data_IF_047408918061
#
_entry.id   IF_047408918061
#
_cell.length_a   1.000
_cell.length_b   1.000
_cell.length_c   1.000
_cell.angle_alpha   90.00
_cell.angle_beta   90.00
_cell.angle_gamma   90.00
#
_symmetry.space_group_name_H-M   'P 1'
#
loop_
_entity.id
_entity.type
_entity.pdbx_description
1 polymer ?
#
# COMPACT_ATOMS: atom_id res chain seq x y z
N UNK A 1 -10.70 6.56 34.68
CA UNK A 1 -11.64 5.59 33.33
C UNK A 1 -10.85 6.26 32.23
N UNK A 2 -9.62 5.22 31.66
CA UNK A 2 -8.88 5.88 30.74
C UNK A 2 -9.33 4.74 29.21
N UNK A 3 -9.77 5.43 28.46
CA UNK A 3 -10.55 4.53 27.20
C UNK A 3 -9.10 3.69 26.80
N UNK A 4 -9.76 2.49 26.35
CA UNK A 4 -9.11 1.18 25.84
C UNK A 4 -8.48 1.93 24.41
N UNK A 5 -7.51 1.83 23.85
CA UNK A 5 -6.82 2.40 22.97
C UNK A 5 -7.22 1.30 21.92
N UNK A 6 -7.91 0.19 21.77
CA UNK A 6 -8.49 -0.83 20.95
C UNK A 6 -9.22 -0.68 20.11
N UNK A 7 -9.61 0.00 18.16
CA UNK A 7 -10.28 0.14 18.04
C UNK A 7 -11.62 -1.31 17.82
N UNK A 8 -12.61 -1.18 18.69
CA UNK A 8 -13.36 -2.46 18.94
C UNK A 8 -13.08 -3.35 17.28
N UNK A 9 -13.35 -4.70 17.41
CA UNK A 9 -13.33 -5.82 16.17
C UNK A 9 -14.50 -5.40 15.66
N UNK A 10 -15.16 -5.74 15.93
CA UNK A 10 -16.70 -5.10 15.37
C UNK A 10 -17.00 -3.86 14.97
N UNK A 11 -16.42 -2.95 15.22
CA UNK A 11 -16.28 -1.05 14.52
C UNK A 11 -15.55 -1.51 13.45
N UNK A 12 -14.39 -2.21 13.84
CA UNK A 12 -13.15 -2.11 12.43
C UNK A 12 -14.29 -3.00 11.07
N UNK A 13 -14.78 -4.24 11.44
CA UNK A 13 -15.59 -4.89 10.85
C UNK A 13 -16.67 -4.22 9.93
N UNK A 14 -17.36 -3.47 10.75
CA UNK A 14 -18.62 -2.75 10.36
C UNK A 14 -17.76 -1.48 9.35
N UNK A 15 -16.74 -0.61 9.69
CA UNK A 15 -16.27 0.32 9.01
C UNK A 15 -15.45 -0.14 7.59
N UNK A 16 -15.55 -1.15 7.59
CA UNK A 16 -15.21 -2.13 6.41
C UNK A 16 -16.12 -2.38 5.32
N UNK A 17 -16.80 -2.95 6.14
CA UNK A 17 -18.14 -3.17 5.31
C UNK A 17 -19.08 -1.88 4.40
N UNK A 18 -19.41 -0.83 5.16
CA UNK A 18 -19.56 0.33 5.02
C UNK A 18 -18.74 0.90 3.94
N UNK A 19 -17.15 0.85 4.25
CA UNK A 19 -16.41 1.22 3.28
C UNK A 19 -16.58 0.35 1.81
N UNK A 20 -16.73 -1.10 1.66
CA UNK A 20 -16.95 -1.86 0.31
C UNK A 20 -18.09 -1.13 -0.21
N UNK A 21 -19.41 -1.48 0.65
CA UNK A 21 -20.61 -0.64 0.38
C UNK A 21 -20.46 0.48 -0.74
N UNK A 22 -19.64 1.54 -0.25
CA UNK A 22 -19.36 2.60 -1.04
C UNK A 22 -18.50 2.52 -2.03
N UNK A 23 -17.48 2.17 -1.97
CA UNK A 23 -16.12 1.81 -2.87
C UNK A 23 -16.12 0.89 -3.95
N UNK A 24 -16.62 0.11 -3.45
CA UNK A 24 -16.78 -1.70 -4.12
C UNK A 24 -15.57 -2.42 -3.32
N UNK A 25 -15.10 -3.59 -4.02
CA UNK A 25 -13.78 -4.65 -3.34
C UNK A 25 -12.73 -3.81 -4.30
N UNK A 26 -12.79 -3.48 -5.58
CA UNK A 26 -12.02 -2.67 -6.09
C UNK A 26 -11.04 -1.74 -4.88
N UNK A 27 -11.91 -0.53 -4.30
CA UNK A 27 -11.57 0.49 -3.25
C UNK A 27 -10.57 0.00 -2.30
N UNK A 28 -11.37 -0.98 -1.93
CA UNK A 28 -10.73 -2.17 -0.46
C UNK A 28 -9.16 -2.58 -1.26
N UNK A 29 -8.83 -2.99 -2.12
CA UNK A 29 -7.42 -3.37 -3.06
C UNK A 29 -6.94 -1.89 -3.38
N UNK A 30 -7.43 -1.05 -3.71
CA UNK A 30 -6.67 -0.05 -3.83
C UNK A 30 -5.93 0.90 -2.30
N UNK A 31 -6.81 0.71 -1.62
CA UNK A 31 -6.49 0.99 -0.43
C UNK A 31 -4.83 0.43 0.61
N UNK A 32 -5.79 -0.77 0.43
CA UNK A 32 -4.60 -1.93 1.14
C UNK A 32 -3.09 -1.45 0.17
N UNK A 33 -2.99 -1.73 -1.35
CA UNK A 33 -1.96 -1.22 -2.24
C UNK A 33 -1.04 -0.04 -1.86
N UNK A 34 -2.16 1.11 -1.47
CA UNK A 34 -1.59 2.09 -1.35
C UNK A 34 -0.71 2.46 0.17
N UNK A 35 -1.50 1.34 1.04
CA UNK A 35 -0.65 1.84 1.87
C UNK A 35 0.75 0.84 2.13
N UNK A 36 0.61 -0.64 1.60
CA UNK A 36 1.38 -1.54 1.32
C UNK A 36 3.07 -0.67 0.97
N UNK A 37 2.51 0.15 -0.49
CA UNK A 37 3.83 0.62 -1.34
C UNK A 37 4.33 2.14 -0.58
N UNK A 38 3.35 2.62 0.20
CA UNK A 38 3.90 3.82 1.24
C UNK A 38 4.61 3.57 2.15
N UNK A 39 4.38 2.33 2.69
CA UNK A 39 5.35 1.78 3.85
C UNK A 39 6.75 1.25 3.16
N UNK A 40 6.46 0.23 1.97
CA UNK A 40 7.69 0.17 1.07
C UNK A 40 8.69 0.90 1.31
N UNK A 41 8.35 1.95 0.31
CA UNK A 41 9.04 3.30 -0.16
C UNK A 41 9.91 4.10 1.06
N UNK A 42 9.18 4.17 2.08
CA UNK A 42 9.23 4.40 3.37
C UNK A 42 10.17 3.66 4.19
N UNK A 43 10.24 2.59 4.09
CA UNK A 43 11.08 1.20 5.02
C UNK A 43 12.18 1.66 3.79
N UNK A 44 13.03 1.70 2.30
CA UNK A 44 13.74 1.88 1.23
C UNK A 44 13.80 3.43 2.05
N UNK A 45 13.57 4.37 2.33
CA UNK A 45 13.83 5.84 2.55
C UNK A 45 14.67 5.65 3.73
N UNK A 46 14.44 4.68 4.58
CA UNK A 46 14.82 4.61 6.32
C UNK A 46 16.21 3.67 6.36
N UNK A 47 16.24 2.63 5.25
CA UNK A 47 17.30 1.38 5.23
C UNK A 47 18.71 2.30 4.93
N UNK A 48 18.58 3.40 4.53
CA UNK A 48 20.40 4.33 4.26
C UNK A 48 21.13 5.02 5.48
N UNK A 49 19.94 4.28 6.82
CA UNK A 49 20.44 4.33 8.13
C UNK A 49 19.96 3.80 8.78
N UNK A 50 20.62 2.97 9.25
CA UNK A 50 20.47 1.53 10.48
C UNK A 50 20.02 0.29 10.44
N UNK A 51 20.97 -0.55 10.52
CA UNK A 51 20.62 -2.39 10.65
C UNK A 51 18.81 -2.30 11.33
N UNK A 52 18.04 -3.12 10.70
CA UNK A 52 16.81 -3.52 10.87
C UNK A 52 16.36 -4.44 12.09
N UNK A 53 16.40 -4.48 12.85
CA UNK A 53 15.50 -5.18 13.95
C UNK A 53 14.69 -4.72 14.77
N UNK A 54 13.77 -5.40 14.41
CA UNK A 54 12.08 -5.29 15.18
C UNK A 54 11.01 -4.59 14.53
N UNK A 55 9.99 -4.96 13.83
CA UNK A 55 9.09 -4.57 12.74
C UNK A 55 8.34 -3.80 13.85
N UNK A 56 8.23 -3.86 14.93
CA UNK A 56 6.75 -3.05 15.89
C UNK A 56 7.47 -1.94 16.55
N UNK A 57 8.48 -1.20 16.59
CA UNK A 57 9.35 -0.34 17.34
C UNK A 57 9.59 0.79 16.76
N UNK A 58 9.26 1.89 16.81
CA UNK A 58 9.51 3.11 16.53
C UNK A 58 10.06 4.63 15.11
N UNK A 59 9.00 4.72 14.74
CA UNK A 59 8.91 6.13 14.31
C UNK A 59 10.14 7.19 15.25
N UNK A 60 11.16 7.14 14.72
CA UNK A 60 12.35 8.38 14.87
C UNK A 60 12.90 8.27 13.90
N UNK A 61 12.61 10.10 12.69
CA UNK A 61 13.57 10.46 11.64
C UNK A 61 14.13 11.61 12.51
N UNK A 62 15.41 11.89 11.83
CA UNK A 62 16.31 12.63 12.75
C UNK A 62 15.88 14.06 11.63
N UNK A 63 16.33 15.45 12.17
CA UNK A 63 15.54 16.43 11.90
C UNK A 63 15.34 16.86 10.57
N UNK A 64 16.19 16.82 9.62
CA UNK A 64 16.09 16.75 8.20
C UNK A 64 15.62 16.20 7.49
N UNK A 65 14.92 15.07 7.82
CA UNK A 65 14.41 14.20 7.20
C UNK A 65 12.38 14.83 7.13
N UNK A 66 12.25 14.89 8.74
CA UNK A 66 10.99 15.19 8.99
C UNK A 66 10.54 16.53 8.36
N UNK A 67 11.40 17.37 7.71
CA UNK A 67 10.89 18.76 6.85
C UNK A 67 10.59 18.80 5.49
N UNK A 68 11.63 17.59 4.87
CA UNK A 68 11.30 17.08 3.22
C UNK A 68 10.11 15.98 3.20
N UNK A 69 10.02 15.42 4.27
CA UNK A 69 9.29 14.11 4.15
C UNK A 69 7.65 15.13 4.49
N UNK A 70 7.28 15.89 5.52
CA UNK A 70 6.50 16.61 5.50
C UNK A 70 5.59 17.07 4.14
N UNK A 71 6.45 18.33 3.61
CA UNK A 71 5.78 18.53 1.83
C UNK A 71 5.58 17.66 1.62
N UNK A 72 6.28 16.31 1.02
CA UNK A 72 6.53 15.79 0.06
C UNK A 72 5.53 14.51 0.26
N UNK A 73 5.11 14.22 1.56
CA UNK A 73 4.12 13.27 1.97
C UNK A 73 2.59 13.17 1.34
N UNK A 74 1.93 14.74 1.14
CA UNK A 74 0.98 14.63 0.56
C UNK A 74 1.10 14.29 -1.04
N UNK A 75 2.12 14.45 -1.44
CA UNK A 75 2.38 14.35 -3.13
C UNK A 75 2.99 12.59 -3.29
N UNK A 76 3.73 12.22 -2.31
CA UNK A 76 4.07 10.52 -1.92
C UNK A 76 2.81 9.86 -2.26
N UNK A 77 1.77 10.32 -1.29
CA UNK A 77 0.49 9.32 -0.90
C UNK A 77 -0.45 9.88 -2.15
N UNK A 78 -0.51 10.51 -2.78
CA UNK A 78 -0.63 10.43 -4.15
C UNK A 78 -0.46 10.12 -5.01
N UNK A 79 0.86 9.85 -5.01
CA UNK A 79 1.57 9.14 -6.18
C UNK A 79 1.60 7.29 -5.88
N UNK A 80 1.24 7.46 -4.54
CA UNK A 80 0.88 5.93 -3.86
C UNK A 80 -0.44 5.83 -4.69
N UNK A 81 -1.51 6.37 -4.38
CA UNK A 81 -2.61 6.16 -4.93
C UNK A 81 -2.74 6.09 -6.28
N UNK A 82 -2.17 6.51 -7.41
CA UNK A 82 -1.72 6.46 -8.38
C UNK A 82 -1.20 5.12 -8.92
N UNK A 83 -0.56 4.69 -8.11
CA UNK A 83 0.19 3.04 -8.26
C UNK A 83 -0.58 1.75 -7.98
N UNK A 84 -0.82 2.08 -6.74
CA UNK A 84 -1.88 1.48 -6.67
C UNK A 84 -3.23 0.84 -6.93
N UNK A 85 -3.93 2.19 -8.02
CA UNK A 85 -4.71 2.32 -8.91
C UNK A 85 -4.32 1.65 -10.13
N UNK A 86 -2.74 1.97 -10.34
CA UNK A 86 -2.59 1.03 -11.65
C UNK A 86 -2.26 -0.45 -11.43
N UNK A 87 -1.94 -0.67 -10.45
CA UNK A 87 -1.60 -2.19 -9.72
C UNK A 87 -2.89 -2.67 -9.76
N UNK A 88 -4.18 -2.64 -9.14
CA UNK A 88 -5.31 -3.20 -9.44
C UNK A 88 -5.83 -3.27 -10.60
N UNK A 89 -5.75 -2.02 -11.60
CA UNK A 89 -6.22 -2.36 -12.72
C UNK A 89 -5.36 -3.13 -13.56
N UNK A 90 -4.27 -3.33 -13.46
CA UNK A 90 -3.32 -4.54 -14.49
C UNK A 90 -3.72 -6.11 -13.05
N UNK A 91 -3.87 -6.12 -12.13
CA UNK A 91 -4.43 -7.61 -11.56
C UNK A 91 -6.00 -7.93 -12.05
N UNK A 92 -6.94 -6.90 -12.26
CA UNK A 92 -7.81 -7.25 -13.18
C UNK A 92 -8.14 -7.51 -14.48
N UNK A 93 -6.42 -7.51 -14.95
CA UNK A 93 -6.84 -8.06 -16.70
C UNK A 93 -6.27 -9.34 -16.33
N UNK A 94 -6.00 -10.09 -15.14
CA UNK A 94 -5.73 -11.48 -14.65
C UNK A 94 -6.99 -12.10 -14.56
N UNK A 95 -7.57 -13.32 -15.16
CA UNK A 95 -8.61 -13.65 -15.19
C UNK A 95 -9.04 -14.64 -13.72
N UNK A 96 -8.01 -14.93 -13.23
CA UNK A 96 -8.10 -15.52 -11.71
C UNK A 96 -8.02 -14.51 -10.46
N UNK A 97 -7.10 -13.97 -10.69
CA UNK A 97 -7.23 -12.36 -9.85
C UNK A 97 -8.38 -11.69 -9.72
N UNK A 98 -8.84 -11.35 -11.14
CA UNK A 98 -10.13 -9.80 -11.37
C UNK A 98 -11.23 -11.18 -10.60
N UNK A 99 -11.36 -12.36 -10.72
CA UNK A 99 -12.23 -13.02 -10.10
C UNK A 99 -12.81 -12.66 -8.50
N UNK A 100 -11.18 -13.08 -7.74
CA UNK A 100 -11.17 -12.33 -6.33
C UNK A 100 -11.33 -11.42 -6.07
N UNK A 101 -10.78 -10.15 -6.85
CA UNK A 101 -11.45 -8.72 -6.60
C UNK A 101 -12.61 -8.37 -6.88
N UNK A 102 -13.36 -8.90 -7.72
CA UNK A 102 -15.05 -8.92 -8.41
C UNK A 102 -16.05 -9.95 -7.35
N UNK A 103 -15.81 -10.71 -6.79
CA UNK A 103 -16.08 -11.20 -5.27
C UNK A 103 -16.15 -10.89 -4.29
N UNK A 104 -14.85 -10.03 -4.01
CA UNK A 104 -14.52 -9.90 -2.55
C UNK A 104 -14.13 -11.05 -1.83
N UNK A 105 -13.63 -12.24 -2.34
CA UNK A 105 -13.11 -12.87 -1.46
C UNK A 105 -11.73 -13.49 -1.03
N UNK A 106 -11.47 -12.40 0.10
CA UNK A 106 -10.67 -12.00 0.59
C UNK A 106 -9.26 -13.59 0.71
N UNK A 107 -10.50 -14.54 1.21
CA UNK A 107 -9.35 -15.46 2.05
C UNK A 107 -8.71 -16.16 0.79
N UNK A 108 -9.22 -16.32 -0.47
CA UNK A 108 -8.52 -16.89 -1.55
C UNK A 108 -6.68 -15.89 -2.22
N UNK A 109 -6.59 -14.83 -1.74
CA UNK A 109 -5.58 -14.41 -1.64
C UNK A 109 -4.86 -15.12 -1.28
N UNK A 110 -4.86 -16.16 -0.12
CA UNK A 110 -4.12 -17.00 0.19
C UNK A 110 -3.92 -18.27 -0.04
N UNK A 111 -4.62 -18.33 -1.51
CA UNK A 111 -4.15 -19.44 -2.49
C UNK A 111 -3.32 -19.66 -2.88
N UNK A 112 -2.19 -20.53 -3.29
CA UNK A 112 -0.96 -20.06 -3.66
C UNK A 112 -0.97 -19.86 -5.20
N UNK A 113 -2.01 -20.30 -5.98
CA UNK A 113 -1.82 -19.82 -7.31
C UNK A 113 -2.17 -18.59 -7.43
N UNK A 114 -3.05 -17.59 -6.46
CA UNK A 114 -3.36 -16.30 -6.50
C UNK A 114 -2.47 -15.37 -5.87
N UNK A 115 -1.81 -15.93 -4.96
CA UNK A 115 -0.42 -14.97 -4.17
C UNK A 115 0.66 -14.99 -4.92
N UNK A 116 1.48 -16.16 -5.67
CA UNK A 116 2.17 -16.05 -6.94
C UNK A 116 1.98 -14.94 -7.84
N UNK A 117 0.29 -15.07 -8.62
CA UNK A 117 0.23 -13.78 -9.37
C UNK A 117 0.23 -12.57 -9.22
N UNK A 118 -0.13 -12.58 -7.88
CA UNK A 118 0.02 -11.20 -7.26
C UNK A 118 1.18 -10.63 -7.25
N UNK A 119 2.17 -11.46 -6.60
CA UNK A 119 3.49 -11.39 -6.19
C UNK A 119 4.29 -10.81 -8.16
N UNK A 120 3.74 -11.62 -8.68
CA UNK A 120 4.78 -11.31 -10.19
C UNK A 120 3.97 -9.85 -10.53
N UNK A 121 2.82 -9.81 -10.11
CA UNK A 121 2.31 -8.84 -10.77
C UNK A 121 2.63 -7.46 -9.96
N UNK A 122 2.31 -7.45 -8.73
CA UNK A 122 3.80 -6.46 -8.51
C UNK A 122 5.30 -6.01 -9.01
N UNK A 123 5.83 -7.26 -8.56
CA UNK A 123 6.83 -6.91 -9.39
C UNK A 123 7.07 -6.57 -10.57
N UNK A 124 6.58 -7.01 -11.71
CA UNK A 124 6.25 -6.31 -13.00
C UNK A 124 6.44 -4.95 -12.69
N UNK A 125 5.28 -4.40 -12.06
CA UNK A 125 4.65 -2.97 -11.99
C UNK A 125 5.68 -2.37 -11.24
N UNK A 126 6.73 -3.00 -10.34
CA UNK A 126 7.68 -1.91 -9.44
C UNK A 126 8.64 -2.04 -10.32
N UNK A 127 9.22 -2.75 -11.43
CA UNK A 127 10.16 -2.29 -12.80
C UNK A 127 9.71 -1.32 -13.45
N UNK A 128 8.38 -1.21 -13.79
CA UNK A 128 8.06 -0.19 -14.32
C UNK A 128 8.37 1.33 -13.74
N UNK A 129 7.75 1.13 -12.14
CA UNK A 129 7.65 2.38 -11.57
C UNK A 129 8.57 2.74 -11.23
N UNK A 130 10.07 2.30 -10.93
CA UNK A 130 11.14 2.53 -10.61
C UNK A 130 12.06 3.37 -11.42
N UNK A 131 11.66 3.22 -12.94
CA UNK A 131 11.84 3.81 -14.27
C UNK A 131 11.08 5.27 -13.58
N UNK A 132 9.52 5.04 -13.72
CA UNK A 132 8.87 6.59 -13.46
C UNK A 132 9.50 7.14 -11.80
N UNK A 133 10.11 6.68 -11.38
CA UNK A 133 10.54 7.63 -9.78
C UNK A 133 11.26 7.86 -9.49
N UNK A 134 12.26 7.11 -10.76
CA UNK A 134 13.91 8.02 -11.27
C UNK A 134 13.46 9.15 -11.83
N UNK A 135 12.63 9.25 -12.86
CA UNK A 135 12.12 10.56 -13.58
C UNK A 135 11.49 11.32 -12.64
N UNK A 136 10.94 10.96 -11.75
CA UNK A 136 10.03 11.69 -11.17
C UNK A 136 11.37 12.73 -9.91
N UNK A 137 11.79 12.14 -9.14
CA UNK A 137 13.17 12.63 -8.50
C UNK A 137 14.12 13.45 -8.82
N UNK A 138 14.29 13.67 -10.75
CA UNK A 138 14.95 14.47 -11.63
C UNK A 138 14.40 15.66 -11.64
N UNK A 139 12.86 15.46 -12.07
CA UNK A 139 12.23 16.45 -11.73
C UNK A 139 11.94 17.58 -10.65
N UNK A 140 13.05 17.28 -9.19
CA UNK A 140 12.47 17.84 -8.21
C UNK A 140 13.60 18.31 -7.88
N UNK A 141 14.66 18.11 -8.37
CA UNK A 141 15.85 18.76 -8.35
C UNK A 141 15.88 20.35 -9.04
#
# INVERSE_FOLDING_TARGET
MTENPFVDSEEAEENIQEFIEQHGTEGLFVLYFRQFLFRFIMQELKSDDDEVSDIGTQLHLSTNGDQLLKNQREAMLERCEYWARDLVEYLKSDDVVSEVIESGDLQRLEDEDVEERVEEAIDDKFGEWETQLEEFLEELE
#
